data_IF_368181921569
#
_entry.id   IF_368181921569
#
_cell.length_a   1.000
_cell.length_b   1.000
_cell.length_c   1.000
_cell.angle_alpha   90.00
_cell.angle_beta   90.00
_cell.angle_gamma   90.00
#
_symmetry.space_group_name_H-M   'P 1'
#
loop_
_entity.id
_entity.type
_entity.pdbx_description
1 polymer ?
#
# COMPACT_ATOMS: atom_id res chain seq x y z
N UNK A 1 -7.39 19.53 -21.22
CA UNK A 1 -7.48 18.69 -19.66
C UNK A 1 -8.79 17.82 -20.57
N UNK A 2 -7.79 16.26 -20.14
CA UNK A 2 -8.71 15.60 -20.49
C UNK A 2 -10.33 15.26 -19.60
N UNK A 3 -11.21 14.82 -20.15
CA UNK A 3 -12.74 14.60 -19.76
C UNK A 3 -12.39 13.49 -18.29
N UNK A 4 -11.42 12.83 -17.92
CA UNK A 4 -10.94 12.03 -17.17
C UNK A 4 -10.20 12.88 -15.74
N UNK A 5 -9.87 14.19 -15.97
CA UNK A 5 -9.66 15.15 -14.80
C UNK A 5 -10.88 15.76 -14.20
N UNK A 6 -12.27 15.82 -15.15
CA UNK A 6 -13.37 16.23 -14.49
C UNK A 6 -14.15 15.35 -13.83
N UNK A 7 -13.86 13.71 -13.67
CA UNK A 7 -14.07 12.58 -13.26
C UNK A 7 -14.01 12.75 -12.17
N UNK A 8 -12.70 12.79 -11.74
CA UNK A 8 -11.68 13.12 -10.54
C UNK A 8 -11.92 14.14 -9.40
N UNK A 9 -12.42 15.35 -9.79
CA UNK A 9 -12.65 16.54 -8.94
C UNK A 9 -13.88 15.75 -7.95
N UNK A 10 -13.47 15.72 -6.58
CA UNK A 10 -14.48 15.74 -5.59
C UNK A 10 -14.78 17.01 -4.94
N UNK A 11 -16.21 17.70 -4.99
CA UNK A 11 -16.27 18.90 -4.40
C UNK A 11 -16.60 18.82 -2.78
N UNK A 12 -15.37 18.99 -1.97
CA UNK A 12 -15.28 18.99 -0.65
C UNK A 12 -16.04 19.44 0.50
N UNK A 13 -17.57 19.27 -0.46
CA UNK A 13 -18.30 20.06 0.80
C UNK A 13 -19.81 19.23 1.08
N UNK A 14 -19.90 17.70 0.84
CA UNK A 14 -20.83 16.61 0.99
C UNK A 14 -20.18 15.97 1.25
N UNK A 15 -21.32 15.37 2.53
CA UNK A 15 -20.71 13.91 3.86
C UNK A 15 -20.37 12.71 3.43
N UNK A 16 -19.64 11.77 3.50
CA UNK A 16 -18.61 10.89 2.45
C UNK A 16 -19.58 9.81 1.81
N UNK A 17 -20.77 9.97 2.37
CA UNK A 17 -21.77 8.57 1.89
C UNK A 17 -22.11 9.10 0.54
N UNK A 18 -22.65 10.38 0.29
CA UNK A 18 -23.51 11.13 -0.72
C UNK A 18 -22.44 11.42 -2.08
N UNK A 19 -21.30 11.69 -1.97
CA UNK A 19 -20.16 11.49 -2.80
C UNK A 19 -19.89 10.51 -3.20
N UNK A 20 -19.70 9.58 -2.40
CA UNK A 20 -19.64 7.75 -3.21
C UNK A 20 -20.23 7.52 -4.03
N UNK A 21 -21.71 7.88 -3.64
CA UNK A 21 -22.68 7.62 -4.88
C UNK A 21 -23.34 8.00 -5.83
N UNK A 22 -22.59 9.48 -5.91
CA UNK A 22 -22.22 10.26 -7.31
C UNK A 22 -21.40 10.09 -7.73
N UNK A 23 -19.82 10.12 -7.32
CA UNK A 23 -18.89 9.09 -8.12
C UNK A 23 -19.25 7.89 -9.04
N UNK A 24 -19.98 6.98 -8.68
CA UNK A 24 -20.57 5.75 -8.83
C UNK A 24 -21.39 5.99 -9.88
N UNK A 25 -22.13 7.05 -9.84
CA UNK A 25 -23.25 7.19 -10.85
C UNK A 25 -22.99 7.54 -12.06
N UNK A 26 -22.08 8.34 -11.84
CA UNK A 26 -21.03 9.85 -13.05
C UNK A 26 -19.88 8.38 -13.48
N UNK A 27 -19.46 7.52 -12.76
CA UNK A 27 -18.42 6.80 -13.45
C UNK A 27 -19.31 5.47 -14.09
N UNK A 28 -20.51 5.41 -13.73
CA UNK A 28 -21.39 4.11 -14.26
C UNK A 28 -22.15 4.84 -15.75
N UNK A 29 -22.30 5.99 -15.74
CA UNK A 29 -22.38 6.87 -16.78
C UNK A 29 -21.39 7.12 -18.45
N UNK A 30 -20.35 7.05 -17.82
CA UNK A 30 -18.97 7.72 -18.26
C UNK A 30 -18.89 5.69 -19.03
N UNK A 31 -18.51 5.21 -18.55
CA UNK A 31 -18.52 3.93 -18.59
C UNK A 31 -19.76 3.24 -19.99
N UNK A 32 -20.85 3.41 -19.42
CA UNK A 32 -22.03 2.99 -20.46
C UNK A 32 -21.90 3.68 -21.64
N UNK A 33 -21.60 4.67 -21.93
CA UNK A 33 -21.02 6.05 -23.04
C UNK A 33 -20.03 5.06 -23.78
N UNK A 34 -19.00 4.82 -23.14
CA UNK A 34 -18.03 3.97 -23.71
C UNK A 34 -18.47 2.45 -24.41
N UNK A 35 -19.33 2.13 -24.03
CA UNK A 35 -19.92 0.54 -24.39
C UNK A 35 -19.05 -0.03 -24.07
N UNK A 36 -18.75 0.08 -22.61
CA UNK A 36 -17.64 -1.19 -21.83
C UNK A 36 -19.20 -1.86 -21.19
N UNK A 37 -19.70 -2.76 -21.14
CA UNK A 37 -20.76 -3.29 -20.07
C UNK A 37 -20.53 -4.13 -18.87
N UNK A 38 -20.24 -3.16 -17.82
CA UNK A 38 -20.14 -3.53 -16.50
C UNK A 38 -21.59 -3.89 -15.94
N UNK A 39 -21.60 -4.95 -15.01
CA UNK A 39 -23.14 -5.00 -14.81
C UNK A 39 -23.49 -4.20 -13.61
N UNK A 40 -24.42 -3.59 -13.44
CA UNK A 40 -24.57 -2.68 -11.90
C UNK A 40 -24.05 -3.10 -10.81
N UNK A 41 -24.12 -4.74 -10.45
CA UNK A 41 -23.71 -5.30 -9.43
C UNK A 41 -21.91 -5.43 -9.35
N UNK A 42 -21.13 -5.05 -10.62
CA UNK A 42 -19.76 -4.84 -10.65
C UNK A 42 -19.61 -3.41 -10.50
N UNK A 43 -20.40 -2.53 -10.82
CA UNK A 43 -20.03 -0.80 -10.39
C UNK A 43 -20.51 -1.06 -8.88
N UNK A 44 -21.77 -1.59 -8.58
CA UNK A 44 -21.92 -1.44 -6.90
C UNK A 44 -20.42 -1.91 -6.26
N UNK A 45 -19.99 -3.03 -6.21
CA UNK A 45 -18.89 -3.10 -5.65
C UNK A 45 -17.61 -3.00 -5.89
N UNK A 46 -17.60 -2.10 -6.85
CA UNK A 46 -16.08 -0.82 -6.44
C UNK A 46 -16.48 0.15 -6.41
N UNK A 47 -17.84 0.64 -5.73
CA UNK A 47 -17.75 2.03 -5.14
C UNK A 47 -17.80 1.20 -3.58
N UNK A 48 -18.18 0.37 -3.53
CA UNK A 48 -18.46 -0.09 -1.59
C UNK A 48 -16.61 -0.58 -1.42
N UNK A 49 -16.41 -1.01 -2.51
CA UNK A 49 -14.50 -0.90 -2.04
C UNK A 49 -14.33 0.48 -1.68
N UNK A 50 -14.21 1.31 -2.60
CA UNK A 50 -13.89 2.77 -2.70
C UNK A 50 -14.21 3.17 -1.51
N UNK A 51 -15.70 2.93 -1.05
CA UNK A 51 -16.47 3.67 -0.11
C UNK A 51 -15.86 3.26 1.55
N UNK A 52 -15.30 2.08 1.91
CA UNK A 52 -14.65 1.36 2.40
C UNK A 52 -13.16 1.52 2.87
N UNK A 53 -12.03 1.74 1.67
CA UNK A 53 -11.16 2.34 1.26
C UNK A 53 -10.93 3.80 2.04
N UNK A 54 -12.14 4.32 1.27
CA UNK A 54 -12.22 5.93 1.95
C UNK A 54 -11.91 6.27 3.25
N UNK A 55 -12.99 5.60 3.96
CA UNK A 55 -13.34 5.41 5.30
C UNK A 55 -12.10 5.06 5.89
N UNK A 56 -11.32 4.13 5.76
CA UNK A 56 -10.18 3.29 6.52
C UNK A 56 -9.44 4.59 6.47
N UNK A 57 -8.81 5.11 5.00
CA UNK A 57 -8.17 6.30 5.64
C UNK A 57 -8.37 7.18 6.38
N UNK A 58 -9.68 7.44 6.14
CA UNK A 58 -10.46 8.61 6.88
C UNK A 58 -10.30 8.65 8.09
N UNK A 59 -10.22 7.44 9.04
CA UNK A 59 -10.26 6.63 10.40
C UNK A 59 -8.69 6.99 10.63
N UNK A 60 -8.12 6.20 9.78
CA UNK A 60 -6.27 6.27 10.02
C UNK A 60 -5.52 7.95 10.36
N UNK A 61 -6.02 8.28 9.28
CA UNK A 61 -5.25 9.90 9.33
C UNK A 61 -6.10 10.34 10.38
N UNK A 62 -7.40 9.84 11.05
CA UNK A 62 -8.45 11.10 12.17
C UNK A 62 -8.17 12.61 11.88
N UNK A 63 -8.83 12.96 12.91
CA UNK A 63 -9.72 14.66 13.14
C UNK A 63 -8.69 15.56 12.39
N UNK A 64 -7.36 15.68 12.56
CA UNK A 64 -6.58 16.54 12.71
C UNK A 64 -5.32 16.47 11.47
N UNK A 65 -5.70 15.21 10.58
CA UNK A 65 -4.89 15.14 9.27
C UNK A 65 -5.61 15.51 8.27
N UNK A 66 -4.74 15.00 7.14
CA UNK A 66 -5.06 15.30 5.95
C UNK A 66 -5.89 14.45 5.13
N UNK A 67 -6.71 14.49 5.07
CA UNK A 67 -7.20 13.12 4.22
C UNK A 67 -7.46 13.13 2.81
N UNK A 68 -7.50 14.34 2.00
CA UNK A 68 -7.38 14.65 0.84
C UNK A 68 -5.83 14.31 0.30
N UNK A 69 -4.63 14.65 0.62
CA UNK A 69 -3.56 14.26 0.66
C UNK A 69 -3.15 12.66 0.69
N UNK A 70 -3.94 12.27 2.06
CA UNK A 70 -3.66 10.67 1.72
C UNK A 70 -4.17 9.83 1.12
N UNK A 71 -5.46 10.40 0.46
CA UNK A 71 -6.38 9.55 -0.63
C UNK A 71 -5.44 9.41 -1.32
N UNK A 72 -4.93 11.10 -1.99
CA UNK A 72 -4.56 11.41 -3.67
C UNK A 72 -2.64 10.34 -3.55
N UNK A 73 -1.89 10.81 -2.30
CA UNK A 73 -0.69 9.92 -1.97
C UNK A 73 -0.82 8.45 -2.04
N UNK A 74 -2.05 8.02 -2.01
CA UNK A 74 -2.55 6.43 -2.00
C UNK A 74 -2.66 6.12 -2.95
N UNK A 75 -3.10 6.56 -4.22
CA UNK A 75 -3.86 6.76 -5.26
C UNK A 75 -2.19 6.76 -6.62
N UNK A 76 -1.62 7.95 -6.26
CA UNK A 76 -0.27 7.90 -6.69
C UNK A 76 0.76 6.61 -6.39
N UNK A 77 0.40 6.48 -5.47
CA UNK A 77 1.82 5.25 -5.30
C UNK A 77 1.12 3.86 -5.46
N UNK A 78 -0.05 4.15 -5.77
CA UNK A 78 -0.90 2.73 -6.43
C UNK A 78 -0.53 2.66 -7.64
N UNK A 79 -0.65 4.00 -8.45
CA UNK A 79 -0.51 3.80 -10.21
C UNK A 79 1.48 4.04 -9.99
N UNK A 80 2.17 4.29 -9.25
CA UNK A 80 3.92 4.09 -9.49
C UNK A 80 4.12 2.71 -9.24
N UNK A 81 3.38 2.10 -8.85
CA UNK A 81 3.83 0.70 -7.85
C UNK A 81 2.90 -0.65 -9.09
N UNK A 82 2.34 0.14 -9.80
CA UNK A 82 1.37 -0.51 -10.59
C UNK A 82 0.56 -2.20 -9.34
N UNK A 83 0.28 -1.40 -8.63
CA UNK A 83 -0.64 -2.03 -7.60
C UNK A 83 -1.72 -1.93 -6.91
N UNK A 84 -2.38 -2.98 -6.59
CA UNK A 84 -4.07 -2.53 -6.27
C UNK A 84 -4.37 -1.88 -5.58
N UNK A 85 -5.19 -0.64 -5.80
CA UNK A 85 -5.93 0.33 -5.11
C UNK A 85 -5.86 0.27 -3.16
N UNK A 86 -7.15 -0.53 -3.38
CA UNK A 86 -7.27 -0.99 -2.19
C UNK A 86 -6.62 -1.75 -1.09
N UNK A 87 -5.88 -3.09 -1.99
CA UNK A 87 -4.60 -2.84 -0.92
C UNK A 87 -3.24 -2.26 -1.01
N UNK A 88 -2.96 -1.11 -1.57
CA UNK A 88 -1.81 0.12 -0.89
C UNK A 88 -2.59 0.59 -0.02
N UNK A 89 -4.21 0.85 -0.24
CA UNK A 89 -4.52 2.13 0.79
C UNK A 89 -4.68 1.13 2.21
N UNK A 90 -5.01 -0.21 2.48
CA UNK A 90 -4.68 -1.16 3.36
C UNK A 90 -3.42 -1.18 4.02
N UNK A 91 -2.38 -0.98 3.33
CA UNK A 91 -0.84 -1.32 3.66
C UNK A 91 -0.63 0.50 4.62
N UNK A 92 -1.07 1.65 3.56
CA UNK A 92 -0.93 2.75 4.22
C UNK A 92 -1.91 2.85 5.34
N UNK A 93 -2.89 2.51 5.85
CA UNK A 93 -3.47 2.52 6.78
C UNK A 93 -3.27 2.02 8.19
N UNK A 94 -2.66 0.68 8.17
CA UNK A 94 -1.66 -0.04 9.25
C UNK A 94 -0.49 0.94 9.36
N UNK A 95 0.26 1.08 8.17
CA UNK A 95 1.33 1.83 8.20
C UNK A 95 1.18 2.77 9.29
N UNK A 96 0.77 3.87 8.55
CA UNK A 96 0.14 5.18 9.66
C UNK A 96 -0.24 4.81 10.91
N UNK A 97 -0.77 3.88 11.35
CA UNK A 97 -0.96 3.39 12.56
C UNK A 97 -0.27 3.02 13.44
N UNK A 98 0.87 2.22 12.80
CA UNK A 98 1.95 1.85 13.91
C UNK A 98 2.30 2.69 13.71
N UNK A 99 2.77 3.73 12.38
CA UNK A 99 4.16 4.63 12.14
C UNK A 99 3.94 5.52 13.52
N UNK A 100 2.42 6.08 13.65
CA UNK A 100 2.12 7.44 14.86
C UNK A 100 2.97 7.02 15.87
N UNK A 101 2.98 5.90 16.41
CA UNK A 101 3.66 5.31 17.72
C UNK A 101 4.76 5.57 17.92
N UNK A 102 5.68 5.44 16.87
CA UNK A 102 6.99 5.79 16.29
C UNK A 102 7.36 7.35 16.17
N UNK A 103 6.83 7.92 15.54
CA UNK A 103 6.60 9.19 15.44
C UNK A 103 6.45 10.01 13.59
N UNK A 104 6.34 8.83 13.13
CA UNK A 104 6.41 9.06 11.65
C UNK A 104 4.63 10.09 11.25
N UNK A 105 5.30 10.40 10.09
CA UNK A 105 4.14 11.67 9.20
C UNK A 105 3.65 10.89 8.61
N UNK A 106 2.63 11.30 8.15
CA UNK A 106 1.73 10.59 6.76
C UNK A 106 2.36 10.67 5.80
N UNK A 107 3.62 11.91 5.57
CA UNK A 107 4.65 11.43 3.89
C UNK A 107 4.73 10.68 4.40
N UNK A 108 5.76 10.32 5.71
CA UNK A 108 6.68 9.12 5.91
C UNK A 108 5.87 7.82 5.14
N UNK A 109 4.60 7.67 5.74
CA UNK A 109 3.85 6.48 5.66
C UNK A 109 3.37 6.21 4.37
N UNK A 110 3.34 7.20 3.69
CA UNK A 110 2.97 7.03 1.86
C UNK A 110 4.69 6.68 1.49
N UNK A 111 5.67 7.09 1.74
CA UNK A 111 6.91 6.70 1.32
C UNK A 111 7.37 5.43 1.61
N UNK A 112 7.02 5.22 3.41
CA UNK A 112 7.08 3.70 3.45
C UNK A 112 6.49 2.49 2.41
N UNK A 113 5.14 2.81 2.83
CA UNK A 113 4.08 2.18 1.51
C UNK A 113 4.22 2.08 0.25
N UNK A 114 5.05 3.15 -0.68
CA UNK A 114 5.92 2.58 -1.37
C UNK A 114 6.87 2.00 -1.36
N UNK A 115 8.15 2.23 -1.45
CA UNK A 115 8.96 1.44 -0.77
C UNK A 115 8.69 -0.20 -0.42
N UNK A 116 7.48 -0.55 0.32
CA UNK A 116 7.35 -2.03 0.22
C UNK A 116 6.88 -2.59 -0.59
N UNK A 117 5.72 -1.80 -1.33
CA UNK A 117 5.24 -2.09 -2.63
C UNK A 117 6.02 -2.38 -3.88
N UNK A 118 6.97 -1.62 -3.95
CA UNK A 118 8.22 -1.74 -5.06
C UNK A 118 9.01 -3.15 -4.18
N UNK A 119 9.16 -2.74 -3.25
CA UNK A 119 10.27 -4.40 -2.64
C UNK A 119 9.53 -5.65 -2.91
N UNK A 120 8.09 -6.01 -2.46
CA UNK A 120 7.10 -6.85 -3.04
C UNK A 120 7.32 -7.39 -4.51
N UNK A 121 7.01 -5.86 -5.08
CA UNK A 121 7.56 -6.66 -6.59
C UNK A 121 8.95 -6.93 -7.45
N UNK A 122 9.44 -6.54 -6.56
CA UNK A 122 11.35 -7.31 -7.06
C UNK A 122 11.18 -8.39 -6.43
N UNK A 123 10.96 -8.81 -5.43
CA UNK A 123 10.20 -10.34 -4.71
C UNK A 123 9.56 -11.82 -6.02
N UNK A 124 8.82 -11.04 -6.49
CA UNK A 124 8.41 -11.79 -7.60
C UNK A 124 7.38 -12.50 -7.14
N UNK A 125 6.48 -11.95 -5.93
CA UNK A 125 5.29 -12.60 -5.20
C UNK A 125 4.09 -12.78 -6.33
N UNK A 126 2.99 -13.23 -6.06
CA UNK A 126 2.10 -13.33 -6.67
C UNK A 126 1.13 -12.46 -5.71
N UNK A 127 0.24 -11.76 -6.19
CA UNK A 127 -0.91 -10.69 -5.62
C UNK A 127 -0.84 -11.03 -4.04
N UNK A 128 -1.78 -12.18 -4.09
CA UNK A 128 -1.91 -13.20 -3.04
C UNK A 128 -0.85 -13.08 -1.81
N UNK A 129 0.00 -13.25 -2.26
CA UNK A 129 1.58 -13.66 -1.58
C UNK A 129 1.83 -12.37 -1.02
N UNK A 130 1.39 -11.29 -1.90
CA UNK A 130 1.97 -10.04 -1.17
C UNK A 130 0.94 -9.57 -0.35
N UNK A 131 -0.36 -9.83 -0.53
CA UNK A 131 -1.24 -9.56 0.56
C UNK A 131 -1.17 -10.25 1.66
N UNK A 132 -0.71 -11.34 1.84
CA UNK A 132 -0.64 -12.39 3.28
C UNK A 132 1.24 -11.82 3.99
N UNK A 133 2.08 -11.05 3.13
CA UNK A 133 2.77 -10.66 3.66
C UNK A 133 2.87 -9.49 4.26
N UNK A 134 1.98 -8.55 3.69
CA UNK A 134 1.59 -7.15 4.06
C UNK A 134 0.89 -7.33 5.70
N UNK A 135 -0.32 -8.34 5.66
CA UNK A 135 -0.84 -8.61 6.99
C UNK A 135 0.54 -9.32 7.88
N UNK A 136 1.24 -9.91 7.57
CA UNK A 136 2.39 -10.20 8.19
C UNK A 136 3.26 -9.01 8.64
N UNK A 137 3.82 -8.44 7.88
CA UNK A 137 4.97 -7.28 8.53
C UNK A 137 3.81 -6.27 8.76
N UNK A 138 2.96 -5.57 8.65
CA UNK A 138 2.28 -4.90 10.16
C UNK A 138 1.44 -5.48 11.25
N UNK A 139 1.53 -6.88 11.44
CA UNK A 139 0.97 -7.60 12.48
C UNK A 139 2.45 -7.12 13.06
N UNK A 140 3.44 -7.75 12.68
CA UNK A 140 5.13 -7.21 13.12
C UNK A 140 5.59 -5.71 13.71
N UNK A 141 4.82 -5.01 13.21
CA UNK A 141 5.00 -3.49 13.00
C UNK A 141 4.08 -3.31 14.25
N UNK A 142 2.55 -3.84 14.58
CA UNK A 142 1.87 -2.95 15.31
C UNK A 142 2.38 -3.53 16.78
N UNK A 143 2.67 -5.17 16.60
CA UNK A 143 3.05 -5.04 17.85
C UNK A 143 4.76 -4.84 18.22
N UNK A 144 5.34 -4.22 18.06
CA UNK A 144 6.86 -3.82 18.30
C UNK A 144 7.90 -4.87 17.70
N UNK A 145 7.57 -6.04 17.50
CA UNK A 145 8.37 -6.67 17.31
C UNK A 145 8.43 -7.56 15.89
N UNK A 146 8.97 -8.06 14.86
CA UNK A 146 8.97 -8.48 14.07
C UNK A 146 10.05 -9.83 14.54
N UNK A 147 8.67 -10.68 15.02
CA UNK A 147 9.47 -12.18 15.34
C UNK A 147 9.61 -13.51 14.17
N UNK A 148 9.72 -14.50 14.55
CA UNK A 148 10.42 -15.74 13.58
C UNK A 148 9.23 -16.02 12.68
N UNK A 149 8.25 -16.29 13.51
CA UNK A 149 6.84 -16.87 12.46
C UNK A 149 6.51 -15.76 11.74
N UNK A 150 6.40 -14.66 11.73
CA UNK A 150 6.18 -13.42 10.81
C UNK A 150 7.21 -13.12 9.78
N UNK A 151 8.21 -13.06 10.41
CA UNK A 151 9.52 -13.65 9.57
C UNK A 151 9.70 -14.16 8.28
N UNK A 152 9.59 -15.51 8.76
CA UNK A 152 9.41 -16.90 8.04
C UNK A 152 8.40 -16.30 7.06
N UNK A 153 7.38 -16.36 7.57
CA UNK A 153 6.30 -15.62 6.60
C UNK A 153 6.62 -14.54 5.34
N UNK A 154 7.05 -13.78 5.95
CA UNK A 154 7.89 -12.27 4.61
C UNK A 154 8.63 -12.95 3.79
N UNK A 155 9.56 -13.90 4.40
CA UNK A 155 10.80 -14.70 3.46
C UNK A 155 10.37 -15.33 2.46
N UNK A 156 8.67 -16.12 2.90
CA UNK A 156 8.66 -17.30 1.73
C UNK A 156 7.98 -16.09 0.68
N UNK A 157 7.00 -15.15 1.29
CA UNK A 157 5.42 -14.29 0.12
C UNK A 157 6.33 -13.24 0.14
N UNK A 158 7.58 -12.65 0.08
CA UNK A 158 7.47 -11.31 -0.32
C UNK A 158 9.27 -11.24 -0.09
N UNK A 159 10.14 -12.37 -0.49
CA UNK A 159 11.23 -11.81 -0.33
C UNK A 159 12.39 -10.67 -0.50
N UNK A 160 12.25 -9.82 -1.23
CA UNK A 160 12.32 -8.64 -1.75
C UNK A 160 12.56 -7.65 -0.25
N UNK A 161 11.71 -7.94 0.59
CA UNK A 161 11.67 -7.28 1.67
C UNK A 161 12.70 -7.72 2.74
N UNK A 162 12.77 -9.21 2.91
CA UNK A 162 14.08 -9.57 3.67
C UNK A 162 14.96 -9.09 3.37
N UNK A 163 15.24 -9.52 2.18
CA UNK A 163 16.45 -9.13 1.04
C UNK A 163 16.99 -7.90 1.32
N UNK A 164 15.93 -6.55 1.66
CA UNK A 164 16.62 -4.79 2.03
C UNK A 164 16.30 -4.92 3.22
N UNK A 165 16.30 -5.50 4.15
CA UNK A 165 16.16 -5.58 5.67
C UNK A 165 17.67 -6.69 6.32
N UNK A 166 18.42 -7.43 5.31
CA UNK A 166 19.38 -8.34 5.51
C UNK A 166 20.63 -7.43 4.84
N UNK A 167 20.13 -5.97 3.70
CA UNK A 167 21.01 -5.61 3.06
C UNK A 167 21.65 -4.49 4.28
N UNK A 168 20.45 -3.38 4.45
CA UNK A 168 20.68 -2.43 5.07
C UNK A 168 21.18 -2.61 6.76
N UNK A 169 21.08 -4.00 7.43
CA UNK A 169 21.69 -4.44 8.89
C UNK A 169 23.01 -4.82 8.49
N UNK A 170 23.42 -5.21 6.75
CA UNK A 170 24.74 -5.73 6.96
C UNK A 170 24.85 -6.86 7.03
N UNK A 171 23.93 -7.76 7.51
CA UNK A 171 23.61 -9.25 7.84
C UNK A 171 22.94 -10.59 6.66
N UNK A 172 23.58 -11.47 6.60
CA UNK A 172 23.20 -12.45 6.08
C UNK A 172 21.49 -12.83 6.45
N UNK A 173 21.10 -12.98 5.26
CA UNK A 173 19.10 -13.67 5.27
C UNK A 173 19.37 -14.95 6.51
N UNK A 174 20.34 -16.16 6.95
CA UNK A 174 20.18 -16.37 8.33
C UNK A 174 20.39 -16.19 9.19
N UNK A 175 21.79 -15.43 8.89
CA UNK A 175 21.91 -13.91 10.35
C UNK A 175 20.33 -13.04 11.02
N UNK A 176 19.52 -12.72 9.53
CA UNK A 176 18.57 -12.17 10.10
C UNK A 176 17.31 -12.97 10.92
N UNK A 177 17.54 -14.05 10.35
CA UNK A 177 16.28 -15.13 10.95
C UNK A 177 16.38 -15.37 12.27
N UNK A 178 17.88 -15.26 12.79
CA UNK A 178 18.38 -15.27 14.17
C UNK A 178 17.66 -14.29 14.65
N UNK A 179 18.30 -12.98 14.29
CA UNK A 179 17.75 -11.51 15.00
C UNK A 179 16.28 -11.72 14.93
N UNK A 180 15.30 -12.16 14.22
CA UNK A 180 13.95 -12.06 14.20
C UNK A 180 13.65 -13.38 15.42
N UNK A 181 14.07 -14.51 15.25
CA UNK A 181 13.81 -15.10 16.23
C UNK A 181 14.06 -14.49 18.12
N UNK A 182 15.20 -14.17 18.27
CA UNK A 182 15.73 -13.47 19.19
C UNK A 182 14.93 -12.42 19.48
N UNK A 183 13.98 -11.83 18.86
CA UNK A 183 13.41 -10.20 18.75
C UNK A 183 14.14 -9.37 18.71
N UNK A 184 15.37 -9.35 18.09
CA UNK A 184 15.95 -8.18 17.88
C UNK A 184 15.52 -7.04 16.89
N UNK A 185 14.77 -7.78 16.04
CA UNK A 185 13.99 -7.26 14.78
C UNK A 185 13.05 -5.66 15.28
N UNK A 186 13.55 -4.87 16.02
CA UNK A 186 12.17 -3.49 16.83
C UNK A 186 11.68 -3.40 15.20
N UNK A 187 10.06 -3.01 15.67
CA UNK A 187 9.52 -2.32 14.91
C UNK A 187 9.98 -1.00 14.17
N UNK A 188 10.83 -0.21 15.17
CA UNK A 188 11.86 1.00 14.39
C UNK A 188 13.23 0.15 13.55
N UNK A 189 13.74 -0.48 14.24
CA UNK A 189 14.64 -0.98 13.49
C UNK A 189 13.85 -1.85 11.84
N UNK A 190 13.51 -2.27 11.73
CA UNK A 190 12.32 -2.63 10.37
C UNK A 190 11.94 -1.17 9.57
N UNK A 191 11.70 -0.62 10.17
CA UNK A 191 11.26 0.94 9.44
C UNK A 191 12.61 1.35 8.89
N UNK A 192 12.98 1.85 9.75
CA UNK A 192 14.45 2.38 9.82
C UNK A 192 15.71 1.73 8.61
N UNK A 193 15.39 0.58 8.62
CA UNK A 193 16.32 -0.34 7.17
C UNK A 193 15.46 -0.19 5.92
N UNK A 194 14.58 -0.48 6.32
CA UNK A 194 13.69 -0.50 5.14
C UNK A 194 13.53 1.28 4.21
N UNK A 195 13.40 2.37 4.66
CA UNK A 195 13.85 3.62 4.34
C UNK A 195 15.71 3.83 3.82
N UNK A 196 16.27 3.51 4.83
CA UNK A 196 17.48 3.51 4.12
C UNK A 196 17.48 2.91 3.02
N UNK A 197 17.02 1.58 2.77
CA UNK A 197 16.98 1.37 1.25
C UNK A 197 15.50 1.14 0.30
N UNK A 198 15.19 2.65 0.42
CA UNK A 198 13.84 3.07 -0.38
C UNK A 198 14.59 3.32 -1.66
N UNK A 199 15.75 4.32 -1.66
CA UNK A 199 16.87 4.42 -3.05
C UNK A 199 17.21 2.93 -4.04
N UNK A 200 17.40 2.49 -3.23
CA UNK A 200 18.23 1.31 -3.75
C UNK A 200 16.80 0.17 -4.38
N UNK A 201 15.69 0.08 -3.56
CA UNK A 201 14.40 -0.51 -4.37
C UNK A 201 14.15 -0.01 -5.16
N UNK A 202 14.31 1.37 -5.26
CA UNK A 202 13.50 2.03 -6.72
C UNK A 202 14.40 2.22 -7.68
N UNK A 203 16.22 1.98 -7.55
CA UNK A 203 16.80 2.29 -8.68
C UNK A 203 16.45 0.81 -9.51
N UNK A 204 16.30 -0.77 -8.33
CA UNK A 204 15.93 -2.05 -9.08
C UNK A 204 14.77 -1.88 -9.69
N UNK A 205 13.63 -1.39 -8.87
CA UNK A 205 12.17 -1.73 -9.44
C UNK A 205 12.20 -0.98 -10.91
N UNK A 206 13.02 -0.04 -11.49
CA UNK A 206 13.16 0.36 -12.57
C UNK A 206 13.82 -0.19 -13.54
N UNK A 207 14.18 -1.45 -13.10
CA UNK A 207 14.89 -2.10 -13.84
C UNK A 207 13.76 -3.47 -14.50
N UNK A 208 12.69 -3.20 -13.82
CA UNK A 208 11.96 -4.63 -13.91
C UNK A 208 11.22 -4.55 -15.18
N UNK A 209 11.06 -4.84 -16.24
CA UNK A 209 10.62 -4.55 -17.08
C UNK A 209 9.07 -4.66 -17.06
N UNK A 210 8.16 -3.52 -18.02
CA UNK A 210 6.91 -3.50 -17.65
C UNK A 210 6.32 -4.94 -18.22
N UNK A 211 5.40 -5.33 -17.47
CA UNK A 211 4.98 -6.44 -18.51
C UNK A 211 3.61 -5.97 -18.31
N UNK A 212 2.92 -6.55 -19.57
CA UNK A 212 1.64 -6.38 -20.10
C UNK A 212 -0.02 -6.61 -19.03
N UNK A 213 0.78 -7.65 -18.11
CA UNK A 213 -0.24 -8.12 -16.74
C UNK A 213 -0.31 -6.87 -15.64
N UNK A 214 0.83 -5.84 -15.97
CA UNK A 214 0.73 -5.19 -14.74
C UNK A 214 0.41 -4.12 -15.41
N UNK A 215 -0.03 -3.85 -16.22
CA UNK A 215 -0.24 -2.47 -17.29
C UNK A 215 -1.77 -2.92 -17.29
N UNK A 216 -2.27 -3.52 -17.70
CA UNK A 216 -3.84 -3.98 -17.12
C UNK A 216 -5.07 -4.26 -15.81
N UNK A 217 -4.04 -4.12 -14.59
CA UNK A 217 -4.67 -3.83 -13.14
C UNK A 217 -5.14 -2.40 -12.74
#
# INVERSE_FOLDING_TARGET
>A
MSDLDYLINFDSNTTGIDNSKFAVSKLGAAMAALGVGFGASELAGIADEFSNLSSRIGIAVGDTGDFEGAMEGVKEVALATNSNLSATGQLFTKINDAGKALGLTQQDSLELTETINKAMQLGGGAAASNEAAIIQLTQALQSGVLRGDEFNSIMEQAPGISKALAASLGVTTGELRTMANEGELSSQTVISALQEQSAAIESDYEKLPLTIGNALQ
#
